data_IF_757151709216
#
_entry.id   IF_757151709216
#
_cell.length_a   1.000
_cell.length_b   1.000
_cell.length_c   1.000
_cell.angle_alpha   90.00
_cell.angle_beta   90.00
_cell.angle_gamma   90.00
#
_symmetry.space_group_name_H-M   'P 1'
#
loop_
_entity.id
_entity.type
_entity.pdbx_description
1 polymer ?
#
# COMPACT_ATOMS: atom_id res chain seq x y z
N UNK A 1 13.53 -16.14 1.52
CA UNK A 1 13.68 -15.44 2.55
C UNK A 1 13.98 -14.00 2.56
N UNK A 2 12.77 -13.53 3.00
CA UNK A 2 12.54 -11.71 3.69
C UNK A 2 13.16 -11.59 4.53
N UNK A 3 14.16 -10.55 4.72
CA UNK A 3 14.62 -10.40 5.76
C UNK A 3 13.68 -9.02 6.87
N UNK A 4 13.48 -9.67 8.16
CA UNK A 4 12.94 -8.99 8.62
C UNK A 4 13.46 -7.26 8.89
N UNK A 5 13.23 -6.31 8.45
CA UNK A 5 13.74 -5.34 9.25
C UNK A 5 12.86 -4.80 10.48
N UNK A 6 13.40 -5.75 11.55
CA UNK A 6 13.85 -5.30 12.50
C UNK A 6 14.08 -3.91 13.09
N UNK A 7 13.31 -2.79 13.23
CA UNK A 7 13.54 -1.21 14.00
C UNK A 7 15.14 -1.73 14.71
N UNK A 8 15.86 -1.77 13.93
CA UNK A 8 17.49 -1.79 14.53
C UNK A 8 17.51 -0.25 14.98
N UNK A 9 17.60 -0.24 16.28
CA UNK A 9 18.27 0.49 17.59
C UNK A 9 19.44 1.20 16.84
N UNK A 10 19.26 3.19 16.57
CA UNK A 10 20.26 3.56 16.17
C UNK A 10 20.72 3.49 15.23
N UNK A 11 20.80 3.02 14.11
CA UNK A 11 21.36 3.37 12.69
C UNK A 11 20.52 4.21 11.80
N UNK A 12 20.98 5.18 11.23
CA UNK A 12 20.18 6.34 10.21
C UNK A 12 20.01 5.54 8.86
N UNK A 13 18.94 4.37 9.04
CA UNK A 13 18.71 4.23 7.29
C UNK A 13 18.40 5.05 6.63
N UNK A 14 19.44 4.90 5.35
CA UNK A 14 18.88 5.95 4.49
C UNK A 14 17.56 5.91 4.05
N UNK A 15 17.26 7.27 4.08
CA UNK A 15 15.65 7.51 3.12
C UNK A 15 15.69 6.90 2.18
N UNK A 16 14.67 5.32 1.98
CA UNK A 16 14.63 4.60 0.93
C UNK A 16 13.29 5.02 0.14
N UNK A 17 12.90 6.03 0.35
CA UNK A 17 11.54 6.24 -0.39
C UNK A 17 11.99 8.28 -0.90
N UNK A 18 11.27 8.87 -1.14
CA UNK A 18 10.91 10.25 -1.71
C UNK A 18 9.14 10.65 -1.77
N UNK A 19 8.66 11.57 -1.00
CA UNK A 19 7.19 12.12 -1.14
C UNK A 19 7.36 13.41 -2.88
N UNK A 20 6.39 12.72 -3.47
CA UNK A 20 6.71 13.00 -4.80
C UNK A 20 5.79 14.10 -4.98
N UNK A 21 4.40 13.46 -4.56
CA UNK A 21 2.98 13.86 -4.50
C UNK A 21 2.39 13.92 -3.18
N UNK A 22 0.99 14.71 -3.08
CA UNK A 22 -0.43 14.59 -2.23
C UNK A 22 -1.81 14.34 -3.10
N UNK A 23 -2.15 13.41 -2.34
CA UNK A 23 -3.40 12.94 -2.99
C UNK A 23 -4.51 13.28 -2.13
N UNK A 24 -5.36 14.14 -1.84
CA UNK A 24 -5.87 14.62 -0.70
C UNK A 24 -6.01 14.95 0.55
N UNK A 25 -4.41 15.01 0.54
CA UNK A 25 -3.34 15.27 1.67
C UNK A 25 -2.85 14.17 2.16
N UNK A 26 -2.56 13.25 1.93
CA UNK A 26 -2.08 11.31 2.11
C UNK A 26 -0.78 11.39 0.26
N UNK A 27 0.80 11.82 1.51
CA UNK A 27 1.87 11.74 0.49
C UNK A 27 1.87 10.14 0.13
N UNK A 28 1.95 10.99 -1.69
CA UNK A 28 2.50 9.48 -3.09
C UNK A 28 4.09 9.45 -2.85
N UNK A 29 4.13 8.08 -2.30
CA UNK A 29 5.74 7.75 -2.08
C UNK A 29 6.35 7.41 -3.48
N UNK A 30 7.34 7.16 -3.98
CA UNK A 30 8.02 6.95 -4.85
C UNK A 30 9.46 5.95 -4.32
N UNK A 31 10.03 4.78 -4.84
CA UNK A 31 11.04 4.49 -4.05
C UNK A 31 12.09 5.08 -4.58
N UNK A 32 13.10 4.65 -3.78
CA UNK A 32 14.63 5.37 -4.49
C UNK A 32 15.85 3.57 -4.14
N UNK A 33 16.24 3.71 -5.28
CA UNK A 33 17.56 2.60 -5.14
C UNK A 33 16.54 1.43 -5.37
N UNK A 34 15.44 1.38 -6.14
CA UNK A 34 15.28 -0.19 -6.40
C UNK A 34 14.09 -0.41 -5.36
N UNK A 35 13.31 0.67 -4.27
CA UNK A 35 12.74 -0.19 -3.54
C UNK A 35 11.33 0.40 -4.06
N UNK A 36 10.31 -0.86 -4.25
CA UNK A 36 9.15 -0.96 -5.02
C UNK A 36 7.89 -1.11 -4.04
N UNK A 37 8.39 -1.37 -2.71
CA UNK A 37 6.80 -1.51 -2.12
C UNK A 37 6.88 0.05 -1.07
N UNK A 38 5.68 0.61 -0.71
CA UNK A 38 5.54 0.91 -0.10
C UNK A 38 6.31 0.67 1.49
N UNK A 39 6.45 1.73 2.85
CA UNK A 39 6.82 1.14 4.39
C UNK A 39 6.18 -0.03 4.84
N UNK A 40 6.47 -0.71 5.72
CA UNK A 40 5.93 -1.45 6.10
C UNK A 40 5.45 -0.90 8.01
N UNK A 41 6.32 -0.03 7.95
CA UNK A 41 6.01 0.84 9.27
C UNK A 41 5.70 2.41 8.62
N UNK A 42 4.56 3.17 9.25
CA UNK A 42 4.68 4.24 8.95
C UNK A 42 5.49 5.08 10.10
N UNK A 43 6.61 6.12 8.95
CA UNK A 43 7.23 7.32 9.61
C UNK A 43 6.61 8.36 9.99
N UNK A 44 5.96 9.49 9.01
CA UNK A 44 5.48 10.49 9.60
C UNK A 44 3.74 10.36 9.19
N UNK A 45 3.46 9.61 8.68
CA UNK A 45 2.14 9.77 8.02
C UNK A 45 1.04 8.18 8.12
N UNK A 46 0.08 8.72 8.41
CA UNK A 46 -1.24 7.45 8.86
C UNK A 46 -1.51 6.41 7.70
N UNK A 47 -1.36 7.32 6.41
CA UNK A 47 -1.41 6.41 5.05
C UNK A 47 0.24 6.84 4.26
N UNK A 48 0.25 5.89 2.90
CA UNK A 48 1.12 6.31 2.22
C UNK A 48 0.55 5.92 0.62
N UNK A 49 0.28 6.70 -0.41
CA UNK A 49 0.26 6.26 -1.65
C UNK A 49 1.20 5.89 -2.52
N UNK A 50 1.18 4.92 -3.49
CA UNK A 50 1.78 4.68 -4.32
C UNK A 50 1.24 4.76 -5.64
N UNK A 51 2.06 5.38 -6.88
CA UNK A 51 1.32 5.47 -8.58
C UNK A 51 1.98 3.87 -9.06
N UNK A 52 1.22 3.88 -10.07
CA UNK A 52 2.10 2.92 -11.37
C UNK A 52 3.12 3.90 -12.36
N UNK A 53 3.73 3.69 -13.04
CA UNK A 53 4.13 4.16 -13.88
C UNK A 53 4.04 5.96 -14.76
N UNK A 54 2.41 5.11 -15.21
CA UNK A 54 1.61 5.94 -15.77
C UNK A 54 0.70 6.74 -15.27
N UNK A 55 0.90 7.07 -13.65
CA UNK A 55 0.67 7.63 -12.92
C UNK A 55 -0.90 7.48 -12.01
N UNK A 56 -1.28 5.97 -12.47
CA UNK A 56 -2.25 5.19 -12.18
C UNK A 56 -2.49 5.02 -10.78
N UNK A 57 -3.20 4.64 -9.99
CA UNK A 57 -3.34 3.99 -8.17
C UNK A 57 -2.75 2.86 -8.48
N UNK A 58 -1.79 2.55 -7.70
CA UNK A 58 -1.03 1.01 -7.45
C UNK A 58 -1.80 0.34 -5.97
N UNK A 59 -1.25 1.17 -5.11
CA UNK A 59 -1.74 0.86 -3.74
C UNK A 59 -1.49 1.91 -2.98
N UNK A 60 -2.43 1.68 -1.70
CA UNK A 60 -2.53 2.77 -0.77
C UNK A 60 -2.25 1.49 0.69
N UNK A 61 -1.48 1.91 1.55
CA UNK A 61 -1.05 1.67 2.87
C UNK A 61 -1.72 2.43 3.98
N UNK A 62 -2.11 2.03 4.88
CA UNK A 62 -2.83 2.51 5.86
C UNK A 62 -1.94 2.16 7.26
N UNK A 63 -1.77 2.84 7.67
CA UNK A 63 -1.12 2.73 9.52
C UNK A 63 -1.75 2.88 10.77
N UNK A 64 -1.90 2.00 11.84
CA UNK A 64 -2.42 2.16 13.04
C UNK A 64 -1.89 3.53 13.69
N UNK A 65 -2.28 3.84 15.32
CA UNK A 65 -1.32 4.60 15.81
C UNK A 65 -0.18 4.76 15.98
N UNK A 66 0.54 2.96 16.15
CA UNK A 66 1.50 2.63 16.57
C UNK A 66 2.18 2.71 15.55
N UNK A 67 2.10 3.07 14.42
CA UNK A 67 2.47 2.93 13.13
C UNK A 67 2.91 1.64 12.70
N UNK A 68 1.93 0.62 12.58
CA UNK A 68 1.74 -0.58 11.97
C UNK A 68 0.92 -0.44 11.27
N UNK A 69 1.78 -1.13 9.80
CA UNK A 69 0.26 -1.25 8.52
C UNK A 69 -0.56 -2.42 9.16
N UNK A 70 -1.70 -2.01 8.77
CA UNK A 70 -3.28 -2.54 8.84
C UNK A 70 -3.98 -3.05 7.90
N UNK A 71 -3.63 -2.06 6.55
CA UNK A 71 -4.23 -2.53 5.66
C UNK A 71 -4.00 -1.78 4.10
N UNK A 72 -3.93 -2.73 3.42
CA UNK A 72 -3.35 -2.29 2.44
C UNK A 72 -4.54 -2.56 0.90
N UNK A 73 -4.89 -1.46 0.23
CA UNK A 73 -6.17 -1.58 -0.73
C UNK A 73 -4.71 -1.23 -2.16
N UNK A 74 -5.05 -2.52 -2.99
CA UNK A 74 -4.38 -2.12 -3.91
C UNK A 74 -5.05 -2.52 -5.25
N UNK A 75 -4.60 -1.80 -6.74
CA UNK A 75 -5.01 -2.44 -8.03
C UNK A 75 -4.31 -2.73 -8.48
N UNK A 76 -3.66 -3.91 -8.99
CA UNK A 76 -3.50 -4.98 -9.76
C UNK A 76 -3.66 -6.34 -9.54
N UNK A 77 -3.16 -7.56 -10.64
CA UNK A 77 -3.69 -8.48 -10.60
C UNK A 77 -3.73 -9.03 -9.61
N UNK A 78 -4.47 -9.84 -8.72
CA UNK A 78 -4.92 -10.55 -7.67
C UNK A 78 -5.25 -11.93 -8.32
N UNK A 79 -4.62 -13.28 -8.41
CA UNK A 79 -5.26 -14.52 -8.91
C UNK A 79 -6.08 -14.99 -7.98
N UNK A 80 -6.15 -15.06 -6.74
CA UNK A 80 -7.14 -15.46 -5.80
C UNK A 80 -8.19 -15.22 -5.80
N UNK A 81 -8.50 -13.60 -6.57
CA UNK A 81 -9.75 -13.14 -6.64
C UNK A 81 -10.40 -13.44 -8.47
N UNK A 82 -9.35 -13.29 -9.26
CA UNK A 82 -9.59 -13.14 -10.77
C UNK A 82 -9.49 -14.57 -11.30
N UNK A 83 -8.68 -15.33 -10.65
CA UNK A 83 -8.15 -16.57 -11.12
C UNK A 83 -7.40 -16.53 -12.30
N UNK A 84 -7.00 -15.11 -12.81
CA UNK A 84 -5.48 -15.17 -13.31
C UNK A 84 -4.50 -13.71 -13.11
N UNK A 85 -3.62 -13.63 -13.69
CA UNK A 85 -2.12 -12.95 -13.56
C UNK A 85 -2.42 -11.39 -14.61
N UNK A 86 -3.49 -11.54 -15.07
CA UNK A 86 -3.48 -10.66 -16.29
C UNK A 86 -4.67 -9.34 -15.81
N UNK A 87 -5.77 -9.69 -14.87
CA UNK A 87 -6.79 -8.19 -15.14
C UNK A 87 -6.46 -7.82 -13.77
N UNK A 88 -6.31 -6.48 -13.82
CA UNK A 88 -5.97 -5.82 -12.10
C UNK A 88 -7.38 -5.82 -11.88
N UNK A 89 -7.56 -5.81 -10.30
CA UNK A 89 -8.89 -5.82 -9.61
C UNK A 89 -8.60 -5.28 -8.20
N UNK A 90 -9.32 -4.23 -8.12
CA UNK A 90 -9.30 -3.51 -6.75
C UNK A 90 -9.52 -4.70 -5.56
N UNK A 91 -8.73 -4.33 -4.31
CA UNK A 91 -8.48 -5.80 -3.61
C UNK A 91 -8.17 -5.15 -2.26
N UNK A 92 -8.00 -5.70 -1.44
CA UNK A 92 -7.70 -5.37 0.41
C UNK A 92 -7.00 -6.44 0.87
N UNK A 93 -5.80 -6.37 1.35
CA UNK A 93 -5.30 -7.15 2.68
C UNK A 93 -5.27 -6.33 3.52
N UNK A 94 -5.80 -7.57 4.60
CA UNK A 94 -5.88 -7.05 6.47
C UNK A 94 -4.56 -7.59 6.57
N UNK A 95 -3.84 -6.85 7.77
CA UNK A 95 -2.66 -7.02 7.87
C UNK A 95 -2.64 -7.81 10.13
N UNK A 96 -2.69 -8.65 10.40
CA UNK A 96 -1.82 -8.82 11.56
C UNK A 96 -1.30 -8.48 12.05
N UNK A 97 -0.68 -8.00 13.39
CA UNK A 97 0.11 -7.37 13.81
C UNK A 97 1.70 -8.08 14.18
N UNK A 98 0.79 -9.79 14.51
CA UNK A 98 2.22 -10.71 15.03
C UNK A 98 1.78 -11.67 13.80
N UNK A 99 1.42 -11.58 12.55
CA UNK A 99 1.27 -12.01 11.59
C UNK A 99 1.63 -11.81 10.23
N UNK A 100 2.36 -11.26 9.40
CA UNK A 100 2.27 -10.31 8.32
C UNK A 100 2.20 -11.29 6.69
N UNK A 101 2.59 -12.43 7.74
CA UNK A 101 2.35 -13.05 6.61
C UNK A 101 0.79 -13.96 5.88
N UNK A 102 -0.06 -13.51 6.71
CA UNK A 102 -1.38 -14.51 6.78
C UNK A 102 -2.33 -12.49 6.45
N UNK A 103 -1.81 -12.62 4.93
CA UNK A 103 -2.84 -11.28 4.43
C UNK A 103 -3.88 -11.99 3.27
N UNK A 104 -4.88 -12.53 3.33
CA UNK A 104 -6.19 -13.18 2.57
C UNK A 104 -6.05 -11.98 1.55
N UNK A 105 -6.80 -11.81 0.43
CA UNK A 105 -6.71 -10.64 -0.43
C UNK A 105 -8.55 -10.80 -0.69
N UNK A 106 -9.20 -9.88 -0.21
CA UNK A 106 -11.15 -9.71 -0.45
C UNK A 106 -10.99 -8.74 -1.38
N UNK A 107 -12.09 -8.42 -2.12
CA UNK A 107 -12.63 -7.72 -2.61
C UNK A 107 -13.18 -6.45 -1.75
N UNK A 108 -13.00 -5.11 -2.04
CA UNK A 108 -13.69 -4.20 -1.42
C UNK A 108 -15.41 -4.29 -1.12
N UNK A 109 -15.45 -3.85 0.17
CA UNK A 109 -17.21 -3.39 0.54
C UNK A 109 -17.35 -2.56 -0.45
N UNK A 110 -18.71 -1.62 -0.94
CA UNK A 110 -19.34 -0.80 -1.45
C UNK A 110 -18.66 0.29 -0.69
N UNK A 111 -18.70 0.14 1.02
CA UNK A 111 -18.44 1.12 1.88
C UNK A 111 -16.81 1.84 1.76
N UNK A 112 -16.20 0.76 1.37
CA UNK A 112 -14.33 1.04 1.72
C UNK A 112 -14.36 1.59 0.20
N UNK A 113 -14.80 1.16 -1.01
CA UNK A 113 -15.07 1.62 -2.12
C UNK A 113 -15.37 3.41 -2.04
N UNK A 114 -16.23 3.83 -1.16
CA UNK A 114 -17.12 5.02 -1.69
C UNK A 114 -16.23 6.06 -0.47
N UNK A 115 -15.32 5.30 0.95
CA UNK A 115 -14.58 5.90 1.22
C UNK A 115 -12.82 6.06 0.73
N UNK A 116 -12.46 5.24 -0.57
CA UNK A 116 -11.45 5.32 -0.49
C UNK A 116 -11.12 5.57 -1.94
N UNK A 117 -12.39 5.77 -2.85
CA UNK A 117 -12.36 5.86 -4.18
C UNK A 117 -11.39 7.53 -4.53
N UNK A 118 -11.35 8.63 -3.67
CA UNK A 118 -10.46 9.57 -4.11
C UNK A 118 -9.45 9.56 -4.16
N UNK A 119 -9.04 8.47 -3.52
CA UNK A 119 -7.27 7.87 -3.67
C UNK A 119 -7.17 7.27 -4.97
N UNK A 120 -8.13 6.73 -5.68
CA UNK A 120 -8.29 5.65 -7.09
C UNK A 120 -8.02 6.50 -8.13
N UNK A 121 -7.19 7.24 -8.13
CA UNK A 121 -6.87 8.03 -9.88
C UNK A 121 -6.22 7.21 -10.78
N UNK A 122 -7.26 7.37 -11.80
CA UNK A 122 -7.26 6.32 -12.98
C UNK A 122 -7.52 4.42 -13.37
N UNK A 123 -8.01 4.71 -12.44
CA UNK A 123 -8.82 3.26 -11.91
C UNK A 123 -9.93 3.52 -12.77
N UNK A 124 -10.32 2.55 -13.53
CA UNK A 124 -11.78 2.52 -14.51
C UNK A 124 -12.79 2.64 -13.21
N UNK A 125 -14.37 3.20 -13.51
CA UNK A 125 -15.02 3.03 -12.40
C UNK A 125 -15.67 1.38 -12.26
N UNK A 126 -15.93 0.33 -11.48
CA UNK A 126 -15.67 -0.76 -11.41
C UNK A 126 -17.54 -0.59 -10.48
#
# INVERSE_FOLDING_TARGET
MGGRGTFASGNNVAYSYETVDKIHGVKVLKGINGKHSLPEEAHSSRAYIKLKPDGTFHEIRIYDKDRYLVKEIAYHPEPNLTGNRHENVLHVHEYKRDNFGDRPARSLTQEEYRKYKKYFKGVPNQ
#
